data_IF_823089117680
#
_entry.id   IF_823089117680
#
_cell.length_a   1.000
_cell.length_b   1.000
_cell.length_c   1.000
_cell.angle_alpha   90.00
_cell.angle_beta   90.00
_cell.angle_gamma   90.00
#
_symmetry.space_group_name_H-M   'P 1'
#
loop_
_entity.id
_entity.type
_entity.pdbx_description
1 polymer ?
#
# COMPACT_ATOMS: atom_id res chain seq x y z
N UNK A 1 16.28 0.12 28.01
CA UNK A 1 17.11 -0.29 26.72
C UNK A 1 15.91 0.68 26.25
N UNK A 2 16.40 1.71 25.71
CA UNK A 2 15.27 2.47 24.02
C UNK A 2 15.60 1.83 23.20
N UNK A 3 14.30 1.23 22.66
CA UNK A 3 13.84 1.04 21.62
C UNK A 3 13.78 2.05 20.07
N UNK A 4 15.10 2.26 19.77
CA UNK A 4 14.84 3.74 18.88
C UNK A 4 14.75 2.82 17.35
N UNK A 5 13.51 2.40 17.21
CA UNK A 5 13.00 1.52 15.88
C UNK A 5 12.33 3.20 15.29
N UNK A 6 12.25 3.42 14.23
CA UNK A 6 11.86 4.67 13.28
C UNK A 6 10.37 4.08 13.21
N UNK A 7 9.75 3.64 13.75
CA UNK A 7 7.81 3.52 13.48
C UNK A 7 7.44 4.65 12.62
N UNK A 8 7.41 5.49 12.55
CA UNK A 8 7.72 7.03 11.57
C UNK A 8 7.87 6.36 10.32
N UNK A 9 9.16 5.91 10.09
CA UNK A 9 9.28 5.72 8.69
C UNK A 9 8.49 4.50 8.22
N UNK A 10 8.41 3.45 8.85
CA UNK A 10 7.80 2.08 8.50
C UNK A 10 6.05 3.21 8.27
N UNK A 11 5.71 3.61 9.02
CA UNK A 11 4.07 4.58 8.89
C UNK A 11 4.25 5.28 7.37
N UNK A 12 5.36 5.82 7.26
CA UNK A 12 5.96 7.07 6.02
C UNK A 12 5.57 5.82 4.46
N UNK A 13 6.38 4.82 4.77
CA UNK A 13 6.56 3.64 3.99
C UNK A 13 5.16 2.95 3.22
N UNK A 14 4.81 2.70 4.22
CA UNK A 14 2.79 2.08 4.56
C UNK A 14 2.21 3.64 3.81
N UNK A 15 2.05 4.51 3.95
CA UNK A 15 1.45 5.56 3.52
C UNK A 15 1.67 5.50 2.09
N UNK A 16 2.86 5.96 1.63
CA UNK A 16 3.73 5.87 0.50
C UNK A 16 2.85 4.33 -0.50
N UNK A 17 3.06 3.37 0.11
CA UNK A 17 2.17 2.54 -0.94
C UNK A 17 0.93 2.24 -1.02
N UNK A 18 -0.09 2.74 -0.22
CA UNK A 18 -1.06 3.04 0.35
C UNK A 18 -1.46 4.21 -1.37
N UNK A 19 -1.02 5.24 -1.17
CA UNK A 19 -1.51 6.26 -2.26
C UNK A 19 -1.16 5.92 -3.67
N UNK A 20 0.24 4.58 -3.43
CA UNK A 20 0.47 4.31 -4.98
C UNK A 20 -0.56 3.37 -5.35
N UNK A 21 -1.02 2.46 -4.24
CA UNK A 21 -1.96 1.54 -5.19
C UNK A 21 -3.24 2.20 -5.68
N UNK A 22 -3.49 3.69 -4.49
CA UNK A 22 -4.75 4.15 -4.93
C UNK A 22 -4.60 5.16 -6.44
N UNK A 23 -3.90 5.72 -6.30
CA UNK A 23 -3.04 6.21 -7.95
C UNK A 23 -3.15 5.52 -9.03
N UNK A 24 -2.56 4.04 -9.05
CA UNK A 24 -2.71 2.88 -10.08
C UNK A 24 -4.02 2.26 -10.22
N UNK A 25 -5.11 2.35 -9.32
CA UNK A 25 -6.18 1.88 -9.66
C UNK A 25 -7.11 3.09 -10.13
N UNK A 26 -6.62 4.37 -9.70
CA UNK A 26 -7.23 5.62 -10.35
C UNK A 26 -7.40 5.62 -11.54
N UNK A 27 -6.04 5.60 -12.12
CA UNK A 27 -5.46 5.71 -13.62
C UNK A 27 -6.05 4.30 -14.40
N UNK A 28 -5.83 3.05 -13.22
CA UNK A 28 -6.66 1.59 -14.37
C UNK A 28 -7.54 2.23 -14.76
N UNK A 29 -8.72 2.50 -14.00
CA UNK A 29 -9.93 2.93 -14.27
C UNK A 29 -10.18 3.96 -15.16
N UNK A 30 -9.16 4.97 -15.37
CA UNK A 30 -9.56 5.93 -16.45
C UNK A 30 -8.75 5.61 -17.55
N UNK A 31 -7.68 4.83 -17.85
CA UNK A 31 -7.68 3.94 -18.57
C UNK A 31 -8.94 3.10 -19.27
N UNK A 32 -9.19 2.34 -18.40
CA UNK A 32 -10.22 1.27 -19.36
C UNK A 32 -11.74 2.32 -19.20
N UNK A 33 -12.27 3.39 -19.02
CA UNK A 33 -13.07 4.15 -19.46
C UNK A 33 -12.80 4.59 -20.96
N UNK A 34 -11.69 4.89 -21.10
CA UNK A 34 -11.43 5.41 -22.27
C UNK A 34 -11.27 4.00 -23.81
N UNK A 35 -10.75 3.00 -23.19
CA UNK A 35 -10.61 1.76 -24.38
C UNK A 35 -11.70 1.46 -24.46
N UNK A 36 -13.14 1.69 -23.34
CA UNK A 36 -14.37 0.43 -23.75
C UNK A 36 -15.20 2.12 -24.87
N UNK A 37 -14.44 3.52 -24.43
CA UNK A 37 -14.86 4.37 -25.11
C UNK A 37 -14.63 4.02 -26.72
N UNK A 38 -13.27 4.07 -27.43
CA UNK A 38 -12.27 3.88 -27.97
C UNK A 38 -12.94 2.48 -28.84
N UNK A 39 -13.28 1.06 -28.01
CA UNK A 39 -13.88 0.25 -28.79
C UNK A 39 -15.68 0.47 -28.98
N UNK A 40 -16.22 1.43 -28.32
CA UNK A 40 -17.48 1.64 -28.90
C UNK A 40 -18.05 2.78 -29.95
N UNK A 41 -17.10 3.54 -29.82
CA UNK A 41 -16.75 4.52 -30.88
C UNK A 41 -16.78 4.15 -32.30
N UNK A 42 -15.89 3.68 -32.77
CA UNK A 42 -15.26 3.44 -34.19
C UNK A 42 -14.27 2.31 -34.22
N UNK A 43 -13.37 2.14 -33.34
CA UNK A 43 -12.54 0.70 -33.79
C UNK A 43 -13.29 -0.61 -33.65
N UNK A 44 -13.77 -1.09 -35.05
CA UNK A 44 -14.20 -2.47 -35.33
C UNK A 44 -13.17 -3.14 -35.78
N UNK A 45 -13.40 -4.76 -35.67
CA UNK A 45 -12.91 -5.54 -36.55
C UNK A 45 -12.00 -6.45 -35.87
N UNK A 46 -11.54 -7.64 -36.18
CA UNK A 46 -10.71 -8.73 -35.01
C UNK A 46 -10.03 -8.11 -34.41
N UNK A 47 -9.21 -7.00 -34.99
CA UNK A 47 -7.83 -6.59 -33.99
C UNK A 47 -8.41 -5.94 -32.68
N UNK A 48 -9.90 -5.31 -33.00
CA UNK A 48 -10.81 -4.52 -31.89
C UNK A 48 -10.51 -5.25 -30.52
N UNK A 49 -11.63 -6.32 -31.12
CA UNK A 49 -12.50 -7.62 -30.37
C UNK A 49 -10.72 -8.30 -29.62
N UNK A 50 -9.29 -8.62 -30.03
CA UNK A 50 -8.67 -8.98 -29.75
C UNK A 50 -7.98 -8.40 -28.41
N UNK A 51 -7.83 -6.89 -28.96
CA UNK A 51 -7.45 -5.85 -27.83
C UNK A 51 -8.06 -5.52 -26.55
N UNK A 52 -9.81 -5.62 -26.87
CA UNK A 52 -10.58 -5.52 -26.06
C UNK A 52 -10.47 -6.79 -24.48
N UNK A 53 -10.56 -7.93 -25.52
CA UNK A 53 -10.30 -9.35 -24.67
C UNK A 53 -9.30 -9.22 -23.69
N UNK A 54 -7.89 -8.21 -24.72
CA UNK A 54 -6.49 -8.47 -23.67
C UNK A 54 -6.73 -7.80 -22.69
N UNK A 55 -7.02 -6.65 -22.50
CA UNK A 55 -7.55 -5.36 -22.02
C UNK A 55 -8.21 -6.04 -20.74
N UNK A 56 -9.16 -6.45 -20.76
CA UNK A 56 -10.30 -6.67 -19.46
C UNK A 56 -9.26 -8.01 -18.85
N UNK A 57 -8.59 -8.43 -18.97
CA UNK A 57 -7.48 -9.75 -17.79
C UNK A 57 -6.42 -8.35 -17.55
N UNK A 58 -5.94 -7.24 -17.76
CA UNK A 58 -4.80 -6.57 -17.27
C UNK A 58 -5.63 -6.14 -15.73
N UNK A 59 -6.77 -5.95 -15.43
CA UNK A 59 -6.98 -5.41 -14.22
C UNK A 59 -8.08 -6.37 -13.76
N UNK A 60 -8.18 -7.57 -14.33
CA UNK A 60 -9.17 -8.70 -13.77
C UNK A 60 -8.58 -8.98 -12.24
N UNK A 61 -9.48 -9.62 -11.56
CA UNK A 61 -8.71 -10.45 -10.13
C UNK A 61 -8.20 -11.32 -10.45
N UNK A 62 -7.23 -11.14 -9.87
CA UNK A 62 -6.18 -12.28 -10.52
C UNK A 62 -5.12 -12.36 -11.51
N UNK A 63 -4.90 -11.19 -12.04
CA UNK A 63 -3.99 -10.05 -13.09
C UNK A 63 -3.17 -10.17 -12.47
N UNK A 64 -1.81 -9.83 -12.75
CA UNK A 64 -0.45 -9.49 -12.58
C UNK A 64 -0.33 -8.34 -11.65
N UNK A 65 -1.14 -6.94 -12.36
CA UNK A 65 -1.70 -5.93 -11.69
C UNK A 65 -2.47 -6.47 -10.16
N UNK A 66 -3.38 -7.01 -10.45
CA UNK A 66 -4.40 -6.90 -9.19
C UNK A 66 -3.67 -7.63 -8.21
N UNK A 67 -2.98 -8.79 -8.02
CA UNK A 67 -2.16 -9.46 -7.46
C UNK A 67 -1.08 -8.72 -6.58
N UNK A 68 0.01 -7.86 -7.41
CA UNK A 68 1.12 -7.01 -7.53
C UNK A 68 0.34 -5.60 -6.40
N UNK A 69 -1.10 -5.37 -6.80
CA UNK A 69 -1.50 -4.51 -6.05
C UNK A 69 -1.67 -5.28 -4.85
N UNK A 70 -2.78 -6.30 -4.44
CA UNK A 70 -2.48 -6.84 -3.25
C UNK A 70 -1.78 -7.04 -2.19
N UNK A 71 -0.59 -7.22 -3.16
CA UNK A 71 0.57 -7.64 -2.61
C UNK A 71 1.04 -6.46 -1.60
N UNK A 72 1.24 -5.25 -2.47
CA UNK A 72 1.71 -4.04 -1.55
C UNK A 72 0.61 -3.64 -0.53
N UNK A 73 -0.36 -4.06 -0.55
CA UNK A 73 -1.56 -3.36 0.72
C UNK A 73 -1.02 -4.33 1.84
N UNK A 74 -0.65 -5.61 1.54
CA UNK A 74 -0.68 -6.76 2.41
C UNK A 74 1.05 -6.16 2.91
N UNK A 75 1.58 -6.07 2.79
CA UNK A 75 3.06 -4.95 3.11
C UNK A 75 2.78 -4.08 3.49
N UNK A 76 1.89 -3.23 3.11
CA UNK A 76 1.79 -1.83 3.74
C UNK A 76 0.58 -2.22 5.17
N UNK A 77 0.34 -2.92 5.44
CA UNK A 77 -0.76 -3.21 6.64
C UNK A 77 0.45 -3.98 7.68
N UNK A 78 1.07 -5.06 6.86
CA UNK A 78 2.56 -4.93 7.79
C UNK A 78 3.27 -4.54 8.73
N UNK A 79 3.48 -3.42 7.52
CA UNK A 79 4.29 -2.30 7.97
C UNK A 79 3.82 -1.03 8.67
N UNK A 80 2.31 -0.94 9.50
CA UNK A 80 1.37 -0.31 10.26
C UNK A 80 1.70 -1.52 11.36
N UNK A 81 1.52 -2.56 11.12
CA UNK A 81 1.65 -3.40 12.36
C UNK A 81 2.60 -3.68 13.35
N UNK A 82 3.78 -3.49 12.44
CA UNK A 82 5.50 -3.06 13.04
C UNK A 82 5.67 -2.05 13.52
N UNK A 83 4.81 -0.97 13.19
CA UNK A 83 5.27 0.59 13.80
C UNK A 83 4.24 0.96 14.92
N UNK A 84 3.18 0.21 14.75
CA UNK A 84 2.12 -0.08 16.04
C UNK A 84 3.22 -0.89 17.10
N UNK A 85 3.55 -1.95 16.79
CA UNK A 85 4.46 -2.69 18.01
C UNK A 85 5.54 -2.06 18.58
N UNK A 86 6.83 -1.86 17.94
CA UNK A 86 7.43 -0.59 17.96
C UNK A 86 7.33 0.50 18.71
N UNK A 87 5.65 1.47 18.53
CA UNK A 87 5.78 2.42 19.60
C UNK A 87 5.25 1.94 20.40
N UNK A 88 4.51 1.03 20.61
CA UNK A 88 4.00 0.39 22.24
C UNK A 88 5.31 0.12 23.11
N UNK A 89 5.80 -0.74 22.22
CA UNK A 89 7.63 -1.17 23.25
C UNK A 89 8.31 0.14 23.85
N UNK A 90 8.01 1.32 22.82
CA UNK A 90 8.66 2.53 23.01
C UNK A 90 8.24 3.20 24.03
N UNK A 91 6.80 3.30 24.38
CA UNK A 91 6.26 3.50 25.40
C UNK A 91 5.89 3.07 26.36
N UNK A 92 6.43 1.80 26.69
CA UNK A 92 6.41 1.19 27.64
C UNK A 92 7.81 1.03 28.38
N UNK A 93 8.90 1.35 27.67
CA UNK A 93 9.62 1.05 28.05
C UNK A 93 10.01 2.48 28.55
N UNK A 94 9.47 3.77 28.04
CA UNK A 94 9.72 5.43 28.56
C UNK A 94 9.09 5.02 29.96
N UNK A 95 7.65 4.47 29.98
CA UNK A 95 6.86 4.59 31.40
C UNK A 95 7.78 3.25 32.47
N UNK A 96 8.24 2.68 32.02
CA UNK A 96 9.43 2.01 33.26
C UNK A 96 10.30 2.46 33.45
N UNK A 97 11.46 3.53 32.88
CA UNK A 97 12.45 4.43 33.02
C UNK A 97 11.76 5.68 34.09
N UNK A 98 10.43 6.03 33.44
CA UNK A 98 10.32 6.76 34.48
C UNK A 98 9.66 6.27 35.72
N UNK A 99 9.45 5.00 36.10
CA UNK A 99 8.94 4.93 37.40
C UNK A 99 10.30 4.32 38.28
N UNK A 100 11.19 4.63 37.88
CA UNK A 100 12.68 4.08 38.32
C UNK A 100 13.07 5.33 38.94
N UNK A 101 13.34 4.94 40.76
CA UNK A 101 13.87 6.22 41.53
C UNK A 101 14.93 7.14 40.92
N UNK A 102 14.44 8.37 40.85
CA UNK A 102 15.62 9.13 40.45
C UNK A 102 16.71 9.85 41.77
N UNK A 103 17.54 8.49 42.09
CA UNK A 103 17.83 8.84 43.07
C UNK A 103 19.29 7.90 42.75
N UNK A 104 20.66 8.81 42.30
CA UNK A 104 21.64 8.58 42.77
C UNK A 104 22.62 9.97 42.05
N UNK A 105 22.58 11.25 42.89
CA UNK A 105 23.78 12.24 42.82
C UNK A 105 23.84 12.10 44.10
N UNK A 106 24.92 12.03 44.82
CA UNK A 106 25.68 12.60 46.01
C UNK A 106 26.65 13.66 45.80
#
# INVERSE_FOLDING_TARGET
MIIEVNHKTLRTVATAIKNYCSFQESEMNLADAEIKSMLLSGWLGPDAQQFGREWECINEKGSTSAELRESLENLAENLIACANEYQTAQEDSVNEASLLPKYFYW
#
